data_IF_010997702444
#
_entry.id   IF_010997702444
#
_cell.length_a   1.000
_cell.length_b   1.000
_cell.length_c   1.000
_cell.angle_alpha   90.00
_cell.angle_beta   90.00
_cell.angle_gamma   90.00
#
_symmetry.space_group_name_H-M   'P 1'
#
loop_
_entity.id
_entity.type
_entity.pdbx_description
1 polymer ?
#
# COMPACT_ATOMS: atom_id res chain seq x y z
N UNK A 1 14.00 -14.53 -23.81
CA UNK A 1 13.33 -14.12 -23.66
C UNK A 1 12.33 -14.58 -22.37
N UNK A 2 12.72 -13.79 -21.20
CA UNK A 2 12.40 -14.93 -19.70
C UNK A 2 10.93 -15.11 -20.28
N UNK A 3 10.22 -16.41 -19.19
CA UNK A 3 8.84 -16.91 -19.30
C UNK A 3 7.98 -16.07 -18.03
N UNK A 4 7.57 -15.64 -17.87
CA UNK A 4 6.90 -15.21 -16.57
C UNK A 4 6.14 -16.63 -16.44
N UNK A 5 6.65 -16.78 -14.37
CA UNK A 5 5.87 -18.17 -14.12
C UNK A 5 4.67 -17.21 -13.25
N UNK A 6 4.67 -16.41 -13.13
CA UNK A 6 2.83 -15.57 -12.23
C UNK A 6 2.88 -14.53 -13.40
N UNK A 7 1.16 -13.95 -13.61
CA UNK A 7 0.79 -12.76 -14.53
C UNK A 7 0.32 -11.92 -13.87
N UNK A 8 0.15 -12.57 -12.61
CA UNK A 8 -0.43 -11.40 -11.42
C UNK A 8 -0.44 -11.91 -10.12
N UNK A 9 0.59 -10.72 -9.43
CA UNK A 9 0.78 -11.29 -8.28
C UNK A 9 0.28 -10.50 -7.03
N UNK A 10 -0.28 -10.69 -5.82
CA UNK A 10 -0.50 -10.32 -4.74
C UNK A 10 0.84 -9.91 -3.81
N UNK A 11 1.57 -8.41 -3.04
CA UNK A 11 2.21 -8.31 -3.04
C UNK A 11 2.28 -7.51 -1.43
N UNK A 12 2.54 -7.98 -0.29
CA UNK A 12 2.44 -7.98 1.46
C UNK A 12 3.58 -7.00 1.62
N UNK A 13 3.14 -5.95 1.75
CA UNK A 13 4.18 -4.83 2.87
C UNK A 13 3.60 -4.83 4.28
N UNK A 14 4.85 -5.08 4.99
CA UNK A 14 4.48 -3.98 6.16
C UNK A 14 5.16 -2.63 6.29
N UNK A 15 4.61 -1.59 6.86
CA UNK A 15 4.13 -0.41 7.17
C UNK A 15 5.63 -0.22 7.30
N UNK A 16 6.76 -0.60 7.96
CA UNK A 16 8.20 -0.38 8.32
C UNK A 16 9.08 -0.16 6.77
N UNK A 17 8.60 -1.02 5.92
CA UNK A 17 8.87 -0.77 4.66
C UNK A 17 8.99 0.72 4.22
N UNK A 18 8.29 1.83 4.28
CA UNK A 18 8.09 2.97 3.87
C UNK A 18 9.13 3.85 4.99
N UNK A 19 9.73 3.22 5.83
CA UNK A 19 10.22 3.77 7.04
C UNK A 19 12.02 4.02 6.82
N UNK A 20 12.38 4.76 7.46
CA UNK A 20 13.85 4.83 6.92
C UNK A 20 14.58 3.29 8.17
N UNK A 21 15.39 2.72 8.13
CA UNK A 21 15.87 1.75 9.06
C UNK A 21 16.00 1.88 10.26
N UNK A 22 15.81 1.23 11.14
CA UNK A 22 15.43 1.30 12.80
C UNK A 22 14.65 2.93 12.78
N UNK A 23 14.02 3.19 11.80
CA UNK A 23 12.88 5.10 12.15
C UNK A 23 11.48 4.35 12.25
N UNK A 24 10.49 5.77 12.25
CA UNK A 24 9.29 5.38 11.91
C UNK A 24 8.84 6.41 11.10
N UNK A 25 7.50 6.27 11.12
CA UNK A 25 6.94 7.62 9.81
C UNK A 25 7.60 7.24 8.51
N UNK A 26 7.08 7.54 7.14
CA UNK A 26 7.32 7.69 5.65
C UNK A 26 8.28 8.43 5.53
N UNK A 27 9.42 7.78 4.89
CA UNK A 27 10.52 8.02 4.63
C UNK A 27 10.38 8.04 2.82
N UNK A 28 10.68 9.85 2.56
CA UNK A 28 10.48 9.50 0.89
C UNK A 28 11.30 8.88 0.32
N UNK A 29 12.56 8.63 0.66
CA UNK A 29 13.56 7.72 -0.09
C UNK A 29 13.25 6.03 -0.12
N UNK A 30 12.68 5.84 1.04
CA UNK A 30 12.28 4.29 1.16
C UNK A 30 11.11 3.91 0.14
N UNK A 31 9.98 5.17 0.19
CA UNK A 31 8.73 5.07 -0.84
C UNK A 31 8.94 5.10 -2.19
N UNK A 32 10.37 5.68 -2.50
CA UNK A 32 10.84 5.92 -4.01
C UNK A 32 11.28 4.78 -4.25
N UNK A 33 12.20 4.19 -3.67
CA UNK A 33 12.73 3.04 -4.03
C UNK A 33 11.83 1.59 -4.17
N UNK A 34 10.94 1.85 -2.82
CA UNK A 34 9.81 0.32 -3.49
C UNK A 34 9.14 0.47 -4.59
N UNK A 35 8.34 1.98 -4.62
CA UNK A 35 8.21 2.56 -5.76
C UNK A 35 8.62 1.56 -7.18
N UNK A 36 10.32 2.17 -7.50
CA UNK A 36 10.73 1.53 -8.39
C UNK A 36 10.88 0.28 -8.75
N UNK A 37 11.09 -0.69 -7.72
CA UNK A 37 10.88 -2.42 -7.45
C UNK A 37 9.29 -2.46 -8.29
N UNK A 38 8.36 -1.93 -7.44
CA UNK A 38 7.21 -2.25 -8.18
C UNK A 38 7.05 -2.17 -9.52
N UNK A 39 7.35 -0.94 -9.77
CA UNK A 39 7.50 -0.55 -11.70
C UNK A 39 8.07 -1.34 -12.23
N UNK A 40 9.67 -2.11 -12.03
CA UNK A 40 10.29 -3.28 -12.62
C UNK A 40 9.36 -4.27 -12.77
N UNK A 41 8.81 -4.55 -11.97
CA UNK A 41 7.98 -5.87 -11.72
C UNK A 41 6.68 -5.78 -13.31
N UNK A 42 6.14 -4.51 -13.23
CA UNK A 42 5.00 -3.88 -13.61
C UNK A 42 5.54 -4.08 -15.45
N UNK A 43 6.88 -3.15 -15.68
CA UNK A 43 7.21 -3.44 -16.80
C UNK A 43 7.72 -4.60 -17.41
N UNK A 44 7.44 -5.90 -16.47
CA UNK A 44 7.20 -7.37 -16.71
C UNK A 44 6.39 -7.61 -17.80
N UNK A 45 5.22 -7.12 -17.54
CA UNK A 45 4.16 -7.66 -17.87
C UNK A 45 3.04 -7.92 -16.85
N UNK A 46 3.86 -7.89 -15.49
CA UNK A 46 2.83 -8.49 -14.45
C UNK A 46 2.29 -8.07 -13.60
N UNK A 47 0.95 -7.90 -13.10
CA UNK A 47 -0.27 -7.54 -12.80
C UNK A 47 -0.21 -7.39 -11.36
N UNK A 48 0.62 -6.27 -10.80
CA UNK A 48 0.14 -5.92 -9.02
C UNK A 48 -0.49 -5.42 -8.51
N UNK A 49 -1.05 -6.05 -7.18
CA UNK A 49 -1.93 -5.71 -6.38
C UNK A 49 -1.26 -5.85 -5.63
N UNK A 50 -1.00 -4.68 -4.36
CA UNK A 50 -0.41 -4.57 -2.87
C UNK A 50 -1.72 -4.27 -1.70
N UNK A 51 -1.15 -4.79 -0.79
CA UNK A 51 -1.83 -4.80 0.73
C UNK A 51 -0.56 -4.17 1.51
N UNK A 52 -0.70 -3.32 2.03
CA UNK A 52 -0.01 -2.49 3.00
C UNK A 52 -0.16 -2.14 4.45
N UNK A 53 0.67 -2.81 5.40
CA UNK A 53 0.25 -2.53 6.66
C UNK A 53 0.52 -0.85 7.09
N UNK A 54 0.32 -1.00 8.62
CA UNK A 54 0.58 0.43 9.47
C UNK A 54 1.58 0.40 10.85
N UNK A 55 2.45 -0.37 10.75
CA UNK A 55 3.32 -0.55 11.67
C UNK A 55 4.26 0.69 11.96
N UNK A 56 4.50 1.47 10.99
CA UNK A 56 5.56 2.52 10.76
C UNK A 56 5.04 3.72 11.34
N UNK A 57 3.61 3.81 11.78
CA UNK A 57 2.89 4.70 12.15
C UNK A 57 2.29 4.81 12.95
N UNK A 58 1.34 3.45 13.35
CA UNK A 58 0.75 3.12 14.86
C UNK A 58 1.06 1.69 14.61
N UNK A 59 0.41 1.20 16.29
CA UNK A 59 0.84 -0.24 16.66
C UNK A 59 -0.35 -0.34 17.53
N UNK A 60 -0.99 -1.15 17.76
CA UNK A 60 -2.17 -1.83 18.58
C UNK A 60 -1.81 -2.12 19.56
N UNK A 61 -0.65 -2.63 20.11
CA UNK A 61 -0.18 -2.61 21.44
C UNK A 61 0.62 -1.50 21.93
N UNK A 62 0.74 -0.48 21.15
CA UNK A 62 1.33 0.83 22.15
C UNK A 62 -0.20 1.45 22.34
N UNK A 63 -1.48 1.40 21.39
CA UNK A 63 -2.56 1.43 22.45
C UNK A 63 -3.64 0.98 23.78
N UNK A 64 -2.99 -0.34 23.68
CA UNK A 64 -3.26 -0.95 24.57
C UNK A 64 -2.26 -0.63 25.66
N UNK A 65 -1.22 -0.49 25.50
CA UNK A 65 -0.32 0.12 27.01
C UNK A 65 -0.91 1.92 27.38
N UNK A 66 -1.27 2.49 26.69
CA UNK A 66 -1.95 3.51 27.38
C UNK A 66 -3.22 3.75 27.51
N UNK A 67 -3.84 2.30 27.88
CA UNK A 67 -5.17 2.12 27.85
C UNK A 67 -6.32 2.42 27.14
N UNK A 68 -5.88 2.52 25.81
CA UNK A 68 -7.13 3.20 24.65
C UNK A 68 -7.63 1.52 24.55
N UNK A 69 -9.49 2.25 24.42
CA UNK A 69 -10.31 1.01 23.90
C UNK A 69 -9.24 0.43 22.19
N UNK A 70 -9.55 -1.16 22.01
CA UNK A 70 -8.86 -1.67 20.86
C UNK A 70 -9.84 -1.35 19.81
N UNK A 71 -11.15 -1.17 20.28
CA UNK A 71 -11.71 -0.77 18.88
C UNK A 71 -10.90 0.39 18.62
N UNK A 72 -10.74 1.42 19.00
CA UNK A 72 -10.21 2.67 18.52
C UNK A 72 -8.82 2.29 18.21
N UNK A 73 -8.17 2.20 18.79
CA UNK A 73 -6.68 1.40 18.08
C UNK A 73 -6.71 0.82 16.42
N UNK A 74 -7.71 -0.27 16.43
CA UNK A 74 -7.54 -0.68 15.44
C UNK A 74 -8.19 -0.08 14.63
N UNK A 75 -9.15 0.78 14.25
CA UNK A 75 -9.44 2.40 13.76
C UNK A 75 -8.15 2.82 13.25
N UNK A 76 -7.50 3.16 14.24
CA UNK A 76 -6.23 4.11 14.29
C UNK A 76 -5.04 3.55 13.12
N UNK A 77 -4.88 1.87 13.56
CA UNK A 77 -4.12 1.55 12.66
C UNK A 77 -4.66 1.57 10.85
N UNK A 78 -6.14 1.37 11.04
CA UNK A 78 -6.62 1.17 9.52
C UNK A 78 -6.30 2.28 8.84
N UNK A 79 -6.54 3.51 9.53
CA UNK A 79 -5.96 4.54 8.65
C UNK A 79 -4.63 5.25 8.68
N UNK A 80 -4.09 4.50 9.49
CA UNK A 80 -2.11 4.33 9.16
C UNK A 80 -2.16 3.54 7.62
N UNK A 81 -3.06 2.39 7.61
CA UNK A 81 -2.28 1.81 6.23
C UNK A 81 -3.39 2.97 5.13
N UNK A 82 -4.18 3.42 4.99
CA UNK A 82 -4.28 3.97 4.28
C UNK A 82 -3.61 5.77 3.56
N UNK A 83 -3.06 6.08 5.05
CA UNK A 83 -1.87 7.26 4.59
C UNK A 83 -0.49 6.43 3.90
N UNK A 84 -0.60 5.35 4.12
CA UNK A 84 0.62 4.60 3.75
C UNK A 84 0.63 3.79 2.02
N UNK A 85 -0.44 3.46 1.97
CA UNK A 85 -1.35 3.66 0.47
C UNK A 85 -0.82 4.78 -0.10
N UNK A 86 -1.31 6.09 0.07
CA UNK A 86 -1.55 7.03 -0.70
C UNK A 86 0.30 7.33 -0.83
N UNK A 87 0.55 7.65 0.10
CA UNK A 87 2.60 7.76 -0.10
C UNK A 87 2.78 6.62 -1.14
N UNK A 88 2.43 5.60 -1.19
CA UNK A 88 3.12 4.88 -2.02
C UNK A 88 2.20 5.10 -3.43
N UNK A 89 0.91 5.18 -3.55
CA UNK A 89 0.38 5.33 -5.09
C UNK A 89 1.28 6.83 -5.17
N UNK A 90 1.50 8.03 -4.37
CA UNK A 90 2.21 8.90 -4.94
C UNK A 90 3.35 8.95 -5.40
N UNK A 91 4.27 7.83 -4.95
CA UNK A 91 5.61 7.63 -5.44
C UNK A 91 5.54 6.83 -6.71
N UNK A 92 4.58 5.83 -6.71
CA UNK A 92 4.41 5.31 -8.01
C UNK A 92 4.16 6.28 -9.25
N UNK A 93 3.32 7.06 -9.25
CA UNK A 93 2.79 8.21 -9.56
C UNK A 93 3.49 9.18 -10.41
N UNK A 94 4.73 9.11 -9.60
CA UNK A 94 5.55 10.05 -9.93
C UNK A 94 6.39 9.17 -10.63
N UNK A 95 6.98 8.50 -10.71
CA UNK A 95 7.56 7.06 -11.30
C UNK A 95 6.97 6.89 -13.27
N UNK A 96 5.15 7.30 -13.28
CA UNK A 96 4.81 7.00 -14.11
C UNK A 96 3.71 5.64 -14.01
N UNK A 97 3.67 5.04 -13.02
CA UNK A 97 2.82 3.68 -12.92
C UNK A 97 1.32 4.09 -11.90
N UNK A 98 0.32 4.30 -12.87
CA UNK A 98 -0.65 4.61 -12.87
C UNK A 98 -1.31 3.29 -11.72
N UNK A 99 -1.91 4.00 -10.53
CA UNK A 99 -2.20 3.78 -9.11
C UNK A 99 -3.61 3.86 -8.73
N UNK A 100 -4.35 2.73 -8.25
CA UNK A 100 -5.53 3.11 -7.76
C UNK A 100 -5.23 3.09 -6.05
N UNK A 101 -5.46 3.75 -5.18
CA UNK A 101 -5.84 3.36 -3.35
C UNK A 101 -7.22 2.57 -3.43
N UNK A 102 -7.23 1.51 -2.72
CA UNK A 102 -8.52 1.06 -1.90
C UNK A 102 -8.89 1.06 -0.90
N UNK A 103 -9.99 0.95 -0.18
CA UNK A 103 -10.04 0.54 1.54
C UNK A 103 -11.31 0.29 1.44
N UNK A 104 -11.43 -0.54 2.40
CA UNK A 104 -12.67 -1.28 3.29
C UNK A 104 -13.36 -0.38 4.03
N UNK A 105 -13.05 0.79 4.81
CA UNK A 105 -13.52 1.80 5.40
C UNK A 105 -13.76 3.05 4.50
N UNK A 106 -15.12 3.50 4.24
CA UNK A 106 -15.77 4.51 3.52
C UNK A 106 -15.28 5.30 3.57
N UNK A 107 -14.39 6.45 3.11
CA UNK A 107 -13.65 7.44 2.52
C UNK A 107 -13.71 8.22 1.34
N UNK A 108 -14.23 8.08 0.49
CA UNK A 108 -14.60 7.96 -1.02
C UNK A 108 -13.47 9.25 -1.55
N UNK A 109 -13.53 10.63 -0.95
CA UNK A 109 -12.23 11.58 -0.87
C UNK A 109 -11.11 11.26 -1.31
N UNK A 110 -10.60 10.52 -0.46
CA UNK A 110 -9.24 9.71 -0.92
C UNK A 110 -9.00 8.35 -1.01
N UNK A 111 -9.58 7.90 -1.29
CA UNK A 111 -9.80 6.53 -1.74
C UNK A 111 -10.85 5.20 -2.15
N UNK A 112 -10.80 4.31 -3.40
CA UNK A 112 -12.12 4.02 -3.55
C UNK A 112 -12.36 3.06 -2.28
N UNK A 113 -13.42 2.69 -2.37
CA UNK A 113 -14.26 1.84 -2.26
C UNK A 113 -13.60 0.54 -2.19
N UNK A 114 -13.31 -0.69 -1.55
CA UNK A 114 -12.74 -2.08 -1.60
C UNK A 114 -14.06 -2.41 -2.83
N UNK A 115 -13.70 -3.05 -3.76
CA UNK A 115 -14.75 -3.99 -4.76
C UNK A 115 -13.69 -4.57 -5.57
N UNK A 116 -13.92 -6.08 -5.09
CA UNK A 116 -12.53 -6.79 -5.84
C UNK A 116 -12.60 -6.95 -7.43
N UNK A 117 -13.98 -7.12 -8.04
CA UNK A 117 -14.32 -6.65 -9.74
C UNK A 117 -13.40 -5.30 -9.85
N UNK A 118 -13.59 -4.27 -9.38
CA UNK A 118 -12.99 -3.22 -9.77
C UNK A 118 -11.42 -3.42 -9.65
N UNK A 119 -10.88 -3.62 -8.66
CA UNK A 119 -9.40 -3.79 -8.69
C UNK A 119 -8.99 -4.86 -9.29
N UNK A 120 -9.96 -5.71 -10.18
CA UNK A 120 -9.19 -6.47 -11.12
C UNK A 120 -9.17 -5.75 -12.38
N UNK A 121 -10.34 -4.91 -13.02
CA UNK A 121 -10.68 -4.04 -13.78
C UNK A 121 -9.75 -2.80 -13.61
N UNK A 122 -9.18 -2.46 -12.46
CA UNK A 122 -8.01 -1.72 -12.38
C UNK A 122 -6.38 -2.40 -12.73
N UNK A 123 -6.60 -3.55 -12.43
CA UNK A 123 -5.11 -4.47 -13.18
C UNK A 123 -5.43 -4.65 -14.71
N UNK A 124 -6.64 -5.08 -15.27
CA UNK A 124 -6.31 -5.29 -16.88
C UNK A 124 -6.31 -4.10 -16.99
N UNK A 125 -5.78 -2.45 -16.64
CA UNK A 125 -5.77 -1.77 -17.68
C UNK A 125 -4.68 -1.68 -17.32
N UNK A 126 -3.82 -2.28 -16.48
CA UNK A 126 -2.12 -2.02 -16.35
C UNK A 126 -1.90 -1.37 -15.21
N UNK A 127 -2.88 -0.66 -14.43
CA UNK A 127 -2.94 -0.10 -13.00
C UNK A 127 -2.98 -1.12 -11.65
N UNK A 128 -1.56 -0.31 -10.70
CA UNK A 128 -1.64 -1.25 -9.74
C UNK A 128 -2.52 -0.84 -8.63
N UNK A 129 -2.86 -1.64 -8.20
CA UNK A 129 -3.94 -1.30 -6.96
C UNK A 129 -2.99 -2.22 -5.40
#
# INVERSE_FOLDING_TARGET
MQTLKYHRIMLKLGGESLSAAGGSGIDAVQAKDIARRIKEVRELGVDVAIVIGAGNLWRGRVGQEMGMDQATADYMGMLGTVMNALALMDALEHQGVMTRVMTSIEMKTVAEPYIWRRAIHHMEKGRVV
#
